data_IF_508263407689
#
_entry.id   IF_508263407689
#
_cell.length_a   1.000
_cell.length_b   1.000
_cell.length_c   1.000
_cell.angle_alpha   90.00
_cell.angle_beta   90.00
_cell.angle_gamma   90.00
#
_symmetry.space_group_name_H-M   'P 1'
#
loop_
_entity.id
_entity.type
_entity.pdbx_description
1 polymer ?
#
# COMPACT_ATOMS: atom_id res chain seq x y z
N UNK A 1 -12.55 5.65 -3.64
CA UNK A 1 -11.30 6.27 -2.82
C UNK A 1 -10.89 6.74 -4.91
N UNK A 2 -10.58 8.34 -5.07
CA UNK A 2 -9.59 8.43 -6.61
C UNK A 2 -8.66 9.04 -6.50
N UNK A 3 -7.89 8.73 -7.35
CA UNK A 3 -6.45 8.88 -7.90
C UNK A 3 -5.38 7.89 -7.62
N UNK A 4 -4.42 8.00 -7.41
CA UNK A 4 -3.05 7.30 -6.95
C UNK A 4 -2.21 7.78 -5.56
N UNK A 5 -2.12 7.00 -4.77
CA UNK A 5 -1.74 6.69 -3.64
C UNK A 5 -0.51 5.84 -3.16
N UNK A 6 0.53 6.10 -2.32
CA UNK A 6 1.33 5.92 -1.56
C UNK A 6 1.19 5.97 -0.09
N UNK A 7 1.25 4.86 0.50
CA UNK A 7 1.06 5.71 1.80
C UNK A 7 2.17 4.83 3.01
N UNK A 8 2.50 5.66 3.47
CA UNK A 8 4.19 5.88 4.82
C UNK A 8 3.79 5.92 5.83
N UNK A 9 4.51 5.11 6.47
CA UNK A 9 4.48 4.93 7.73
C UNK A 9 5.89 4.29 8.42
N UNK A 10 6.24 4.89 9.37
CA UNK A 10 7.64 4.73 10.44
C UNK A 10 8.05 3.38 9.92
N UNK A 11 9.32 3.33 9.69
CA UNK A 11 9.95 2.02 9.18
C UNK A 11 9.68 1.49 7.47
N UNK A 12 9.56 2.15 6.85
CA UNK A 12 8.93 1.91 5.57
C UNK A 12 9.95 1.85 5.22
N UNK A 13 10.37 0.77 4.02
CA UNK A 13 11.38 0.86 2.89
C UNK A 13 12.00 1.97 1.82
N UNK A 14 12.96 2.74 2.03
CA UNK A 14 12.74 4.23 1.43
C UNK A 14 12.94 4.28 -0.55
N UNK A 15 13.90 2.70 -0.22
CA UNK A 15 13.94 2.77 -1.49
C UNK A 15 12.44 2.01 -2.53
N UNK A 16 12.26 1.51 -1.98
CA UNK A 16 10.82 0.61 -2.76
C UNK A 16 9.70 2.00 -2.83
N UNK A 17 9.69 2.95 -2.10
CA UNK A 17 8.60 3.71 -1.80
C UNK A 17 8.91 4.92 -2.80
N UNK A 18 9.96 5.27 -2.81
CA UNK A 18 10.55 6.80 -3.55
C UNK A 18 10.79 6.32 -4.99
N UNK A 19 11.33 4.99 -5.04
CA UNK A 19 11.75 4.98 -6.86
C UNK A 19 10.31 4.51 -7.49
N UNK A 20 9.21 4.20 -6.49
CA UNK A 20 7.94 3.86 -7.25
C UNK A 20 7.18 5.18 -7.57
N UNK A 21 7.15 5.95 -6.29
CA UNK A 21 7.37 7.58 -6.63
C UNK A 21 7.51 8.11 -8.34
N UNK A 22 8.86 7.98 -8.02
CA UNK A 22 9.79 8.97 -8.99
C UNK A 22 9.54 8.37 -10.25
N UNK A 23 9.23 6.81 -10.63
CA UNK A 23 9.00 6.48 -11.90
C UNK A 23 7.57 6.62 -12.50
N UNK A 24 6.49 6.45 -10.92
CA UNK A 24 5.25 6.95 -11.44
C UNK A 24 5.02 8.36 -12.14
N UNK A 25 5.85 9.33 -11.33
CA UNK A 25 5.51 10.80 -11.54
C UNK A 25 6.77 10.91 -12.86
N UNK A 26 7.68 10.29 -13.09
CA UNK A 26 8.12 10.55 -14.88
C UNK A 26 7.42 9.74 -15.90
N UNK A 27 6.48 9.15 -15.36
CA UNK A 27 5.45 8.33 -16.40
C UNK A 27 4.11 9.23 -16.53
N UNK A 28 4.17 10.14 -16.04
CA UNK A 28 2.75 11.31 -15.94
C UNK A 28 2.47 11.04 -14.88
N UNK A 29 1.98 10.24 -14.09
CA UNK A 29 0.67 9.49 -13.02
C UNK A 29 1.29 10.50 -12.21
N UNK A 30 -0.01 11.12 -11.21
CA UNK A 30 0.21 12.22 -10.50
C UNK A 30 -0.14 11.41 -9.13
N UNK A 31 0.91 10.61 -8.54
CA UNK A 31 1.22 9.60 -7.34
C UNK A 31 1.13 10.77 -5.84
N UNK A 32 0.43 10.45 -4.94
CA UNK A 32 1.05 11.69 -3.52
C UNK A 32 1.03 10.34 -2.84
N UNK A 33 2.44 10.58 -2.00
CA UNK A 33 2.73 10.17 -0.78
C UNK A 33 1.82 11.00 0.35
N UNK A 34 1.46 9.44 1.24
CA UNK A 34 0.16 10.26 2.48
C UNK A 34 0.86 9.31 3.57
N UNK A 35 1.38 10.51 4.51
CA UNK A 35 1.59 9.66 5.65
C UNK A 35 0.57 9.49 6.60
N UNK A 36 0.54 8.01 7.44
CA UNK A 36 -0.66 8.00 7.82
C UNK A 36 -0.87 8.66 9.67
N UNK A 37 -0.05 9.63 9.53
CA UNK A 37 0.10 10.25 10.86
C UNK A 37 -0.37 11.68 10.40
N UNK A 38 -0.95 12.11 11.89
CA UNK A 38 -1.21 13.90 11.30
C UNK A 38 -0.06 14.63 10.97
N UNK A 39 1.12 14.52 11.27
CA UNK A 39 2.51 15.03 10.19
C UNK A 39 2.58 14.29 9.42
N UNK A 40 3.67 15.15 8.41
CA UNK A 40 3.55 14.98 6.98
C UNK A 40 5.01 14.09 7.08
N UNK A 41 5.91 14.21 8.09
CA UNK A 41 7.04 14.00 8.73
C UNK A 41 6.82 12.34 8.85
N UNK A 42 7.48 11.10 7.70
CA UNK A 42 7.67 9.82 8.41
C UNK A 42 8.50 9.13 7.75
N UNK A 43 9.51 8.51 9.37
CA UNK A 43 10.87 8.39 9.00
C UNK A 43 10.84 6.63 8.21
N UNK A 44 11.57 6.66 7.50
CA UNK A 44 12.31 4.74 6.93
C UNK A 44 12.75 4.02 7.79
N UNK A 45 13.02 2.77 7.42
CA UNK A 45 13.28 1.82 8.22
C UNK A 45 15.10 1.74 8.51
N UNK A 46 15.57 2.82 7.63
CA UNK A 46 16.94 3.63 8.06
C UNK A 46 17.45 4.43 8.24
N UNK A 47 16.19 5.40 9.27
CA UNK A 47 16.30 6.55 10.49
C UNK A 47 16.34 7.42 8.82
N UNK A 48 15.94 7.39 7.66
CA UNK A 48 15.57 8.51 6.57
C UNK A 48 14.44 9.18 7.10
N UNK A 49 14.42 10.45 7.69
CA UNK A 49 12.81 11.56 7.62
C UNK A 49 13.03 11.62 5.91
N UNK A 50 11.63 11.41 5.89
CA UNK A 50 10.62 11.74 4.40
C UNK A 50 9.52 12.77 4.17
N UNK A 51 9.33 13.56 3.99
CA UNK A 51 8.53 14.67 4.24
C UNK A 51 7.04 14.27 2.75
N UNK A 52 6.21 13.59 3.37
CA UNK A 52 4.89 13.30 2.27
C UNK A 52 4.29 14.64 2.17
N UNK A 53 3.81 14.27 0.58
CA UNK A 53 2.73 15.45 0.08
C UNK A 53 1.71 15.33 1.27
N UNK A 54 0.65 14.77 1.69
CA UNK A 54 0.05 14.99 2.58
C UNK A 54 -0.30 14.05 4.21
N UNK A 55 -0.58 14.47 5.15
CA UNK A 55 -0.86 14.03 6.44
C UNK A 55 -1.97 13.25 6.03
N UNK A 56 -2.49 12.28 7.11
CA UNK A 56 -3.82 11.50 7.15
C UNK A 56 -5.12 12.11 6.80
N UNK A 57 -4.98 13.07 7.81
CA UNK A 57 -6.68 13.82 7.87
C UNK A 57 -6.38 14.81 6.33
N UNK A 58 -5.43 15.42 6.07
CA UNK A 58 -5.65 15.98 4.86
C UNK A 58 -5.54 15.27 3.58
N UNK A 59 -5.44 13.90 3.10
CA UNK A 59 -6.07 12.58 2.74
C UNK A 59 -7.46 12.69 2.36
N UNK A 60 -7.38 12.63 4.00
CA UNK A 60 -9.18 11.98 4.13
C UNK A 60 -10.30 13.20 3.63
N UNK A 61 -9.61 14.62 3.77
CA UNK A 61 -10.54 15.88 3.43
C UNK A 61 -10.80 15.86 1.82
N UNK A 62 -9.35 15.60 0.98
CA UNK A 62 -9.25 15.21 -0.43
C UNK A 62 -9.91 14.53 -1.34
N UNK A 63 -10.04 13.59 -0.86
CA UNK A 63 -10.96 12.31 -1.13
C UNK A 63 -12.05 11.76 -0.96
N UNK A 64 -12.90 11.91 -2.48
CA UNK A 64 -13.92 11.59 -2.73
C UNK A 64 -14.18 9.91 -2.59
N UNK A 65 -15.55 9.71 -2.23
CA UNK A 65 -15.56 8.04 -2.28
C UNK A 65 -17.15 7.56 -3.34
N UNK A 66 -16.81 6.53 -3.73
CA UNK A 66 -17.45 6.25 -4.56
C UNK A 66 -17.19 5.02 -5.71
N UNK A 67 -17.70 4.80 -6.53
CA UNK A 67 -17.19 3.28 -7.41
C UNK A 67 -15.88 3.89 -8.16
N UNK A 68 -15.09 3.36 -7.88
CA UNK A 68 -13.51 3.50 -8.20
C UNK A 68 -12.74 3.01 -9.59
N UNK A 69 -12.12 3.89 -10.33
CA UNK A 69 -11.63 3.24 -11.89
C UNK A 69 -10.55 2.41 -11.38
N UNK A 70 -10.05 1.20 -11.93
CA UNK A 70 -8.89 0.59 -11.77
C UNK A 70 -7.48 1.36 -12.23
N UNK A 71 -7.81 2.74 -12.35
CA UNK A 71 -6.57 3.70 -12.94
C UNK A 71 -6.54 4.33 -11.02
N UNK A 72 -7.56 4.33 -10.56
CA UNK A 72 -7.39 4.16 -8.87
C UNK A 72 -6.68 3.25 -8.42
N UNK A 73 -5.39 3.98 -8.00
CA UNK A 73 -4.75 3.10 -7.01
C UNK A 73 -3.71 3.06 -5.17
N UNK A 74 -4.36 2.79 -4.94
CA UNK A 74 -3.65 2.30 -3.53
C UNK A 74 -2.10 1.64 -3.35
N UNK A 75 -1.35 2.15 -3.12
CA UNK A 75 -0.03 1.59 -3.21
C UNK A 75 0.48 1.57 -1.85
N UNK A 76 1.25 0.22 -1.16
CA UNK A 76 1.94 0.03 -0.05
C UNK A 76 3.38 -0.66 -0.28
N UNK A 77 4.55 0.28 0.48
CA UNK A 77 5.58 -0.37 0.54
C UNK A 77 5.69 -0.93 1.34
N UNK A 78 6.83 -1.79 1.09
CA UNK A 78 7.22 -2.61 2.23
C UNK A 78 8.28 -2.06 3.48
N UNK A 79 9.09 -2.33 3.61
CA UNK A 79 10.07 -2.70 5.07
C UNK A 79 8.48 -3.07 6.84
N UNK A 80 9.96 -3.23 7.59
CA UNK A 80 9.42 -3.94 8.82
C UNK A 80 9.98 -2.49 10.10
N UNK A 81 9.19 -2.21 10.61
CA UNK A 81 7.82 -2.68 10.90
C UNK A 81 7.09 -1.45 10.35
N UNK A 82 7.50 -0.80 9.13
CA UNK A 82 6.29 -0.24 8.19
C UNK A 82 4.99 -0.59 7.40
N UNK A 83 5.16 -1.83 7.27
CA UNK A 83 4.46 -2.57 6.89
C UNK A 83 3.41 -3.30 8.22
N UNK A 84 4.18 -3.34 9.62
CA UNK A 84 3.02 -3.89 10.46
C UNK A 84 2.37 -2.55 10.88
N UNK A 85 2.91 -1.00 10.63
CA UNK A 85 2.22 0.27 11.03
C UNK A 85 0.94 0.21 10.13
N UNK A 86 1.01 -0.19 9.36
CA UNK A 86 0.14 0.65 8.00
C UNK A 86 -1.20 -0.61 8.42
N UNK A 87 -1.03 -1.66 8.70
CA UNK A 87 -1.42 -2.91 9.03
C UNK A 87 -2.31 -2.36 9.99
N UNK A 88 -1.94 -1.98 11.42
CA UNK A 88 -2.24 -1.89 12.54
C UNK A 88 -3.38 -0.45 12.03
N UNK A 89 -2.90 0.51 11.20
CA UNK A 89 -3.90 1.67 11.41
C UNK A 89 -5.27 1.44 10.50
N UNK A 90 -6.17 1.27 11.33
CA UNK A 90 -7.30 0.26 11.38
C UNK A 90 -8.18 1.44 9.91
N UNK A 91 -8.64 2.40 9.86
CA UNK A 91 -9.03 3.56 9.42
C UNK A 91 -8.17 3.59 7.93
N UNK A 92 -6.60 3.41 7.95
CA UNK A 92 -6.56 3.23 6.56
C UNK A 92 -7.12 1.68 6.02
N UNK A 93 -7.19 0.63 6.69
CA UNK A 93 -7.77 -0.71 6.09
C UNK A 93 -9.09 -0.69 6.15
N UNK A 94 -9.67 -0.15 6.61
CA UNK A 94 -10.81 -0.39 6.02
C UNK A 94 -11.36 0.93 5.06
N UNK A 95 -10.38 1.58 4.50
CA UNK A 95 -10.12 2.25 3.36
C UNK A 95 -9.82 1.58 2.30
N UNK A 96 -8.94 0.89 2.49
CA UNK A 96 -8.36 -0.36 1.44
C UNK A 96 -9.18 -1.22 0.98
N UNK A 97 -9.86 -1.75 1.82
CA UNK A 97 -11.17 -2.62 1.72
C UNK A 97 -12.41 -2.24 0.86
N UNK A 98 -12.53 -0.88 1.16
CA UNK A 98 -13.61 -0.10 0.68
C UNK A 98 -13.38 0.05 -0.67
N UNK A 99 -11.72 0.39 -0.89
CA UNK A 99 -11.43 0.84 -2.45
C UNK A 99 -11.68 -0.12 -3.52
N UNK A 100 -11.19 -1.65 -2.88
CA UNK A 100 -11.37 -2.45 -3.70
C UNK A 100 -12.34 -3.00 -4.07
N UNK A 101 -13.24 -2.88 -3.00
CA UNK A 101 -14.72 -3.58 -3.22
C UNK A 101 -14.96 -2.57 -4.33
N UNK A 102 -14.51 -1.39 -4.20
CA UNK A 102 -14.97 -0.41 -4.89
C UNK A 102 -14.48 -0.38 -6.48
N UNK A 103 -13.63 -1.02 -6.95
CA UNK A 103 -13.08 -1.67 -8.58
C UNK A 103 -12.08 -1.10 -8.30
N UNK A 104 -10.93 -0.54 -7.54
CA UNK A 104 -10.01 0.05 -7.22
C UNK A 104 -9.17 -0.60 -7.15
N UNK A 105 -7.62 -0.36 -7.77
CA UNK A 105 -6.75 -1.56 -7.82
C UNK A 105 -5.08 -1.21 -6.28
N UNK A 106 -5.07 -2.00 -5.78
CA UNK A 106 -3.91 -2.28 -5.07
C UNK A 106 -2.68 -2.64 -5.89
N UNK A 107 -1.65 -2.24 -4.76
CA UNK A 107 -0.68 -2.43 -5.31
C UNK A 107 0.36 -2.78 -4.03
N UNK A 108 1.29 -3.45 -3.38
CA UNK A 108 2.27 -3.96 -2.84
C UNK A 108 3.51 -4.75 -2.92
N UNK A 109 4.28 -4.52 -2.26
CA UNK A 109 5.81 -4.82 -2.57
C UNK A 109 6.62 -5.50 -1.46
N UNK A 110 7.27 -6.39 -1.29
CA UNK A 110 8.12 -7.19 -0.12
C UNK A 110 7.13 -7.77 1.12
N UNK A 111 7.17 -7.18 2.01
CA UNK A 111 6.49 -7.98 3.21
C UNK A 111 4.84 -7.30 2.89
N UNK A 112 5.10 -6.12 2.72
CA UNK A 112 3.42 -5.70 2.00
C UNK A 112 2.01 -6.53 1.76
N UNK A 113 2.43 -7.25 0.81
CA UNK A 113 1.32 -8.33 0.12
C UNK A 113 1.23 -9.10 1.93
N UNK A 114 2.09 -9.52 2.32
CA UNK A 114 1.65 -10.44 3.00
C UNK A 114 0.89 -9.83 4.77
N UNK A 115 1.76 -8.42 4.96
CA UNK A 115 1.32 -7.76 6.18
C UNK A 115 -0.08 -6.89 5.55
N UNK A 116 -0.34 -6.56 4.76
CA UNK A 116 -1.41 -5.36 4.54
C UNK A 116 -1.99 -6.21 4.14
N UNK A 117 -1.77 -6.44 2.39
CA UNK A 117 -3.37 -7.12 1.73
C UNK A 117 -3.79 -8.21 2.16
N UNK A 118 -2.86 -9.23 3.33
CA UNK A 118 -3.57 -10.22 3.88
C UNK A 118 -4.84 -9.96 4.51
N UNK A 119 -5.07 -8.63 4.78
CA UNK A 119 -6.17 -8.15 5.37
C UNK A 119 -7.91 -8.06 4.87
N UNK A 120 -7.13 -7.98 3.46
CA UNK A 120 -8.89 -8.23 2.30
C UNK A 120 -9.41 -9.79 2.67
N UNK A 121 -10.80 -9.54 2.58
CA UNK A 121 -11.67 -9.95 3.29
C UNK A 121 -11.67 -11.32 2.45
N UNK A 122 -11.44 -11.26 1.39
CA UNK A 122 -11.37 -13.00 0.45
C UNK A 122 -10.25 -12.82 -0.27
N UNK A 123 -9.35 -13.55 0.03
CA UNK A 123 -8.26 -13.96 -1.20
C UNK A 123 -7.92 -14.88 -1.74
N UNK A 124 -9.17 -16.41 -1.86
CA UNK A 124 -8.98 -17.07 -1.76
C UNK A 124 -9.24 -17.15 -3.76
N UNK A 125 -7.98 -17.79 -3.83
CA UNK A 125 -8.04 -18.39 -5.73
C UNK A 125 -7.31 -17.22 -6.11
N UNK A 126 -6.67 -15.86 -5.49
CA UNK A 126 -5.70 -15.13 -5.92
C UNK A 126 -4.45 -15.23 -5.99
N UNK A 127 -3.69 -14.43 -7.35
CA UNK A 127 -2.53 -15.14 -7.59
C UNK A 127 -1.73 -13.75 -6.56
N UNK A 128 -1.04 -14.41 -6.02
CA UNK A 128 0.04 -13.41 -5.19
C UNK A 128 1.76 -13.71 -5.05
N UNK A 129 2.65 -12.54 -4.74
CA UNK A 129 3.64 -12.71 -4.05
C UNK A 129 4.14 -12.09 -3.29
N UNK A 130 5.38 -12.03 -2.45
CA UNK A 130 5.48 -11.46 -1.57
C UNK A 130 6.87 -11.67 -1.02
N UNK A 131 8.02 -10.83 -0.35
CA UNK A 131 9.07 -10.89 0.33
C UNK A 131 9.32 -12.79 0.62
N UNK A 132 9.94 -13.17 0.36
CA UNK A 132 10.36 -14.76 0.44
C UNK A 132 10.42 -15.25 2.32
N UNK A 133 9.77 -16.22 2.49
CA UNK A 133 9.60 -16.13 3.88
C UNK A 133 7.97 -15.53 4.51
N UNK A 134 7.39 -15.16 3.89
CA UNK A 134 5.96 -14.14 4.38
C UNK A 134 5.04 -14.82 3.55
N UNK A 135 5.49 -16.01 2.75
CA UNK A 135 4.00 -16.38 2.25
C UNK A 135 2.81 -16.90 2.87
N UNK A 136 2.94 -17.52 3.91
CA UNK A 136 2.51 -18.22 4.62
C UNK A 136 1.10 -17.03 5.37
N UNK A 137 1.60 -16.28 5.38
CA UNK A 137 0.12 -15.25 5.40
C UNK A 137 -1.14 -14.95 4.59
N UNK A 138 -0.80 -15.21 3.18
CA UNK A 138 -1.68 -15.51 2.12
C UNK A 138 -1.69 -16.81 1.84
N UNK A 139 -1.25 -17.71 1.68
CA UNK A 139 -1.84 -18.96 1.59
C UNK A 139 -2.72 -19.48 2.72
N UNK A 140 -2.62 -19.29 4.31
CA UNK A 140 -3.32 -19.03 5.06
C UNK A 140 -4.70 -18.46 4.51
N UNK A 141 -5.01 -17.90 4.29
CA UNK A 141 -6.28 -17.16 3.29
C UNK A 141 -6.82 -17.41 1.94
N UNK A 142 -5.80 -18.66 1.59
CA UNK A 142 -6.61 -19.00 0.22
C UNK A 142 -5.71 -18.93 -0.67
N UNK A 143 -4.64 -17.89 -1.02
CA UNK A 143 -4.24 -16.84 -2.31
C UNK A 143 -3.07 -18.21 -2.81
N UNK A 144 -3.30 -18.18 -4.23
CA UNK A 144 -1.73 -18.75 -4.57
C UNK A 144 -1.11 -17.92 -4.54
N UNK A 145 0.17 -18.58 -4.07
CA UNK A 145 1.50 -17.90 -4.16
C UNK A 145 2.42 -18.04 -5.62
N UNK A 146 2.58 -17.27 -6.02
CA UNK A 146 3.52 -17.14 -7.22
C UNK A 146 4.94 -16.93 -6.89
N UNK A 147 5.90 -17.54 -6.88
CA UNK A 147 7.55 -17.44 -7.13
C UNK A 147 7.79 -16.17 -8.20
N UNK A 148 7.09 -15.48 -8.61
CA UNK A 148 7.40 -14.51 -9.54
C UNK A 148 8.03 -13.20 -9.14
N UNK A 149 8.62 -12.11 -10.00
CA UNK A 149 9.06 -11.09 -9.68
C UNK A 149 7.71 -9.80 -9.72
N UNK A 150 6.81 -10.14 -10.48
CA UNK A 150 5.47 -9.34 -10.33
C UNK A 150 4.38 -10.55 -11.08
N UNK A 151 3.27 -9.83 -10.26
CA UNK A 151 2.24 -10.95 -9.87
C UNK A 151 1.08 -9.89 -10.54
N UNK A 152 0.12 -10.17 -11.18
CA UNK A 152 -1.41 -8.94 -11.53
C UNK A 152 -2.25 -10.25 -11.59
N UNK A 153 -3.60 -10.26 -10.51
CA UNK A 153 -4.67 -10.85 -10.24
C UNK A 153 -5.81 -10.28 -10.41
#
# INVERSE_FOLDING_TARGET
>A
MKGTYIFLADGFEISEALTTVNMLRRGGINVKTVSIYDDRIVTSSNRIPVVADMAFGEFRASTSFGPCLPSDVMIFPGGMPGSSNLAAFGKLMDIMQQHYTEGGTLAAICAAPSVVLSLLPDLQGKRMTCYDGFEEALTTKGAEYVKEGVVTD
#
